data_IF_992782081292
#
_entry.id   IF_992782081292
#
_cell.length_a   1.000
_cell.length_b   1.000
_cell.length_c   1.000
_cell.angle_alpha   90.00
_cell.angle_beta   90.00
_cell.angle_gamma   90.00
#
_symmetry.space_group_name_H-M   'P 1'
#
loop_
_entity.id
_entity.type
_entity.pdbx_description
1 polymer ?
#
# COMPACT_ATOMS: atom_id res chain seq x y z
N UNK A 1 -10.00 -12.79 -11.30
CA UNK A 1 -10.05 -13.61 -12.26
C UNK A 1 -11.09 -14.31 -12.30
N UNK A 2 -12.39 -14.28 -11.57
CA UNK A 2 -13.83 -14.86 -12.16
C UNK A 2 -14.34 -13.53 -13.62
N UNK A 3 -13.71 -12.76 -13.82
CA UNK A 3 -13.90 -11.40 -14.36
C UNK A 3 -13.39 -11.67 -15.96
N UNK A 4 -12.80 -13.04 -15.61
CA UNK A 4 -11.72 -13.34 -17.15
C UNK A 4 -10.40 -12.59 -17.66
N UNK A 5 -10.18 -11.72 -16.37
CA UNK A 5 -8.74 -10.91 -16.60
C UNK A 5 -7.78 -11.55 -16.22
N UNK A 6 -6.25 -11.97 -16.61
CA UNK A 6 -4.87 -12.46 -16.52
C UNK A 6 -4.66 -11.49 -15.64
N UNK A 7 -4.32 -12.27 -14.33
CA UNK A 7 -3.77 -11.52 -13.09
C UNK A 7 -2.36 -12.62 -13.31
N UNK A 8 -1.61 -11.99 -12.45
CA UNK A 8 -0.24 -12.84 -12.31
C UNK A 8 -0.30 -12.51 -10.19
N UNK A 9 0.32 -13.87 -9.55
CA UNK A 9 0.42 -13.46 -8.30
C UNK A 9 1.54 -12.78 -8.08
N UNK A 10 1.37 -12.13 -6.94
CA UNK A 10 2.49 -11.70 -5.95
C UNK A 10 3.38 -12.92 -5.75
N UNK A 11 3.74 -13.79 -5.39
CA UNK A 11 4.37 -15.13 -5.09
C UNK A 11 4.81 -15.65 -6.78
N UNK A 12 4.23 -15.45 -7.71
CA UNK A 12 5.00 -15.49 -8.94
C UNK A 12 5.88 -14.30 -9.37
N UNK A 13 6.16 -13.09 -9.04
CA UNK A 13 6.38 -12.14 -9.22
C UNK A 13 7.72 -12.20 -8.36
N UNK A 14 7.49 -12.80 -6.48
CA UNK A 14 8.57 -12.34 -5.98
C UNK A 14 9.57 -13.77 -6.24
N UNK A 15 8.81 -14.92 -6.10
CA UNK A 15 9.44 -16.11 -6.09
C UNK A 15 9.26 -16.84 -4.96
N UNK A 16 8.71 -16.01 -3.57
CA UNK A 16 8.33 -16.33 -2.59
C UNK A 16 7.53 -16.85 -1.85
N UNK A 17 7.04 -17.83 -1.56
CA UNK A 17 5.98 -18.56 -0.87
C UNK A 17 5.29 -17.93 0.25
N UNK A 18 3.12 -17.74 -0.15
CA UNK A 18 3.17 -17.10 1.29
C UNK A 18 3.05 -18.01 2.29
N UNK A 19 3.65 -16.98 3.81
CA UNK A 19 4.11 -17.92 4.57
C UNK A 19 3.47 -16.41 6.24
N UNK A 20 3.64 -16.92 6.89
CA UNK A 20 3.21 -16.56 8.29
C UNK A 20 1.84 -15.61 8.52
N UNK A 21 0.43 -16.73 7.63
CA UNK A 21 -0.72 -15.96 7.45
C UNK A 21 -0.68 -14.88 6.24
N UNK A 22 0.24 -14.74 5.38
CA UNK A 22 0.49 -13.84 4.28
C UNK A 22 0.97 -12.03 4.73
N UNK A 23 1.03 -12.05 6.58
CA UNK A 23 1.74 -11.29 6.67
C UNK A 23 3.18 -10.03 6.09
N UNK A 24 3.66 -11.13 5.10
CA UNK A 24 4.75 -10.56 4.64
C UNK A 24 4.79 -10.48 3.03
N UNK A 25 3.97 -10.88 2.53
CA UNK A 25 3.67 -11.52 1.18
C UNK A 25 4.21 -10.44 0.38
N UNK A 26 3.91 -9.09 0.47
CA UNK A 26 4.33 -7.69 -0.48
C UNK A 26 5.64 -7.19 -0.13
N UNK A 27 6.14 -7.16 1.36
CA UNK A 27 7.18 -6.94 1.60
C UNK A 27 8.36 -7.46 0.99
N UNK A 28 8.82 -7.52 0.24
CA UNK A 28 9.71 -7.75 -0.79
C UNK A 28 10.43 -6.82 -1.71
N UNK A 29 11.64 -7.02 -1.68
CA UNK A 29 12.26 -6.20 -2.99
C UNK A 29 12.13 -6.04 -4.15
N UNK A 30 11.61 -7.28 -4.82
CA UNK A 30 11.07 -7.12 -5.62
C UNK A 30 10.16 -6.30 -6.19
N UNK A 31 9.35 -6.03 -4.91
CA UNK A 31 7.71 -5.12 -4.91
C UNK A 31 8.14 -3.96 -4.62
N UNK A 32 9.38 -3.73 -3.91
CA UNK A 32 9.47 -2.08 -3.50
C UNK A 32 10.50 -1.29 -4.58
N UNK A 33 11.47 -2.41 -4.69
CA UNK A 33 12.27 -1.77 -6.04
C UNK A 33 11.27 -1.27 -6.86
N UNK A 34 10.53 -2.04 -7.73
CA UNK A 34 9.64 -1.91 -8.71
C UNK A 34 9.05 -0.51 -8.67
N UNK A 35 8.52 -0.35 -7.20
CA UNK A 35 7.75 1.04 -6.58
C UNK A 35 8.66 1.72 -6.41
N UNK A 36 10.26 2.05 -6.13
CA UNK A 36 11.11 3.07 -5.45
C UNK A 36 12.40 3.09 -6.33
N UNK A 37 12.19 2.55 -7.29
CA UNK A 37 13.08 3.08 -8.63
C UNK A 37 13.41 4.23 -9.02
N UNK A 38 14.06 5.50 -9.08
CA UNK A 38 14.18 6.32 -9.68
C UNK A 38 14.44 6.14 -10.89
N UNK A 39 14.30 6.52 -11.61
CA UNK A 39 13.84 5.71 -13.52
C UNK A 39 14.86 6.77 -13.68
N UNK A 40 15.32 8.30 -13.41
CA UNK A 40 15.93 8.83 -13.94
C UNK A 40 17.61 8.64 -13.32
N UNK A 41 17.61 7.75 -12.90
CA UNK A 41 19.04 7.36 -12.30
C UNK A 41 19.91 6.00 -13.00
N UNK A 42 20.61 6.01 -13.67
CA UNK A 42 21.33 5.07 -14.57
C UNK A 42 21.75 4.31 -13.31
N UNK A 43 22.44 4.52 -12.52
CA UNK A 43 22.76 3.30 -11.73
C UNK A 43 21.16 2.63 -10.99
N UNK A 44 20.41 3.23 -10.40
CA UNK A 44 19.21 1.95 -10.00
C UNK A 44 18.78 1.67 -11.29
N UNK A 45 18.43 1.93 -12.52
CA UNK A 45 18.12 1.12 -13.46
C UNK A 45 19.31 -0.31 -13.80
N UNK A 46 20.08 0.35 -13.66
CA UNK A 46 21.39 -1.06 -13.76
C UNK A 46 21.02 -2.10 -12.67
N UNK A 47 20.69 -1.88 -11.54
CA UNK A 47 20.36 -2.35 -10.60
C UNK A 47 18.97 -3.13 -10.72
N UNK A 48 17.37 -2.40 -11.16
CA UNK A 48 16.61 -3.37 -11.67
C UNK A 48 16.63 -4.03 -12.63
N UNK A 49 17.56 -4.19 -13.67
CA UNK A 49 17.55 -4.87 -14.37
C UNK A 49 18.69 -5.98 -14.25
N UNK A 50 19.77 -5.83 -13.37
CA UNK A 50 20.89 -7.02 -12.73
C UNK A 50 19.76 -7.75 -12.00
N UNK A 51 18.76 -7.26 -10.82
CA UNK A 51 17.82 -8.01 -10.13
C UNK A 51 16.42 -8.70 -10.76
N UNK A 52 16.55 -8.50 -11.94
CA UNK A 52 15.38 -9.08 -12.23
C UNK A 52 14.10 -8.22 -11.76
N UNK A 53 14.16 -6.90 -11.42
CA UNK A 53 12.89 -6.36 -11.25
C UNK A 53 12.59 -5.72 -12.10
N UNK A 54 10.63 -5.75 -11.99
CA UNK A 54 9.70 -5.12 -13.06
C UNK A 54 9.63 -4.04 -12.32
N UNK A 55 9.34 -2.81 -13.07
CA UNK A 55 8.86 -1.30 -12.47
C UNK A 55 7.40 -1.25 -12.65
N UNK A 56 7.03 -0.55 -11.31
CA UNK A 56 5.44 -0.58 -11.13
C UNK A 56 5.20 1.00 -11.52
N UNK A 57 4.22 1.43 -12.39
CA UNK A 57 3.77 2.47 -12.58
C UNK A 57 2.73 3.13 -12.29
N UNK A 58 1.58 2.07 -11.60
CA UNK A 58 -0.11 2.38 -10.74
C UNK A 58 -0.19 1.45 -9.74
N UNK A 59 -0.08 1.59 -9.05
CA UNK A 59 -0.68 1.15 -7.95
C UNK A 59 -2.00 1.36 -7.51
N UNK A 60 -3.15 0.38 -7.12
CA UNK A 60 -4.28 0.73 -6.03
C UNK A 60 -4.09 -0.46 -5.01
N UNK A 61 -4.57 0.42 -4.27
CA UNK A 61 -4.73 -0.32 -2.77
C UNK A 61 -5.89 0.40 -1.84
N UNK A 62 -7.24 -0.06 -1.29
CA UNK A 62 -7.99 -0.26 -0.57
C UNK A 62 -7.24 -0.52 0.98
N UNK A 63 -7.06 -0.08 1.66
CA UNK A 63 -6.83 -0.33 3.30
C UNK A 63 -7.98 -0.62 3.59
N UNK A 64 -8.04 -1.67 4.09
CA UNK A 64 -9.23 -2.25 4.84
C UNK A 64 -9.13 -2.01 6.18
N UNK A 65 -10.62 -1.24 6.26
CA UNK A 65 -10.60 -0.50 8.03
C UNK A 65 -10.69 -0.68 9.07
N UNK A 66 -9.23 -0.85 9.62
CA UNK A 66 -8.89 -1.35 10.90
C UNK A 66 -10.07 -0.46 12.30
N UNK A 67 -10.85 0.41 11.68
CA UNK A 67 -11.80 0.80 11.96
C UNK A 67 -12.76 0.43 12.48
N UNK A 68 -13.38 -0.34 11.26
CA UNK A 68 -14.18 -1.14 11.37
C UNK A 68 -14.13 -2.68 12.42
N UNK A 69 -12.53 -3.14 12.53
CA UNK A 69 -12.24 -3.86 13.54
C UNK A 69 -12.95 -3.61 14.87
N UNK A 70 -11.99 -1.98 14.61
CA UNK A 70 -11.99 -1.83 16.84
C UNK A 70 -13.62 -1.35 16.50
N UNK A 71 -14.20 -1.06 16.06
CA UNK A 71 -15.89 -0.69 16.54
C UNK A 71 -16.56 -1.98 16.59
N UNK A 72 -16.44 -3.04 16.41
CA UNK A 72 -17.25 -4.48 17.06
C UNK A 72 -17.35 -4.43 18.64
N UNK A 73 -18.52 -4.23 19.22
CA UNK A 73 -18.45 -4.22 20.44
C UNK A 73 -17.61 -5.19 21.18
N UNK A 74 -17.28 -6.14 20.98
CA UNK A 74 -16.22 -7.10 21.60
C UNK A 74 -15.02 -7.36 20.77
N UNK A 75 -14.32 -6.66 20.39
CA UNK A 75 -13.08 -6.99 19.72
C UNK A 75 -12.30 -7.12 20.97
N UNK A 76 -11.37 -8.05 20.55
CA UNK A 76 -10.01 -7.99 21.67
C UNK A 76 -9.13 -7.62 20.97
N UNK A 77 -8.03 -7.16 21.89
CA UNK A 77 -6.32 -6.76 21.61
C UNK A 77 -5.98 -7.54 20.70
N UNK A 78 -5.81 -8.57 20.87
CA UNK A 78 -5.30 -9.66 19.48
C UNK A 78 -6.00 -9.49 18.75
N UNK A 79 -7.46 -9.77 18.18
CA UNK A 79 -8.23 -9.64 17.24
C UNK A 79 -7.78 -7.73 16.25
N UNK A 80 -7.74 -7.06 17.29
CA UNK A 80 -7.41 -5.26 16.77
C UNK A 80 -6.20 -5.97 16.34
N UNK A 81 -5.29 -6.05 16.70
CA UNK A 81 -3.31 -6.53 16.59
C UNK A 81 -3.19 -7.22 15.23
N UNK A 82 -3.66 -8.11 15.09
CA UNK A 82 -4.15 -9.13 13.84
C UNK A 82 -4.61 -8.35 12.55
N UNK A 83 -5.36 -7.42 12.78
CA UNK A 83 -6.12 -7.10 11.55
C UNK A 83 -4.93 -4.89 11.72
N UNK A 84 -3.89 -5.03 12.23
CA UNK A 84 -2.99 -3.99 11.72
C UNK A 84 -2.31 -4.46 10.46
N UNK A 85 -2.10 -3.70 9.39
CA UNK A 85 -1.96 -3.73 7.47
C UNK A 85 -0.29 -3.21 7.84
N UNK A 86 0.46 -4.18 7.53
CA UNK A 86 1.84 -3.75 7.41
C UNK A 86 2.45 -3.46 5.73
N UNK A 87 1.59 -4.16 5.06
CA UNK A 87 2.25 -4.08 3.99
C UNK A 87 1.51 -3.30 2.88
N UNK A 88 0.23 -3.06 3.23
CA UNK A 88 -0.79 -1.90 2.38
C UNK A 88 -0.09 -0.40 2.82
N UNK A 89 0.01 -0.12 4.28
CA UNK A 89 0.80 1.17 4.32
C UNK A 89 1.92 1.14 3.64
N UNK A 90 2.97 -0.10 3.73
CA UNK A 90 4.35 0.02 3.38
C UNK A 90 3.97 0.20 1.75
N UNK A 91 3.67 -0.15 1.02
CA UNK A 91 3.21 -0.31 -0.80
C UNK A 91 2.87 1.25 -0.34
N UNK A 92 2.11 1.74 -0.13
CA UNK A 92 1.13 2.91 -0.20
C UNK A 92 2.24 4.03 0.10
N UNK A 93 3.09 4.26 1.15
CA UNK A 93 3.91 5.36 1.32
C UNK A 93 5.30 5.07 0.55
N UNK A 94 5.69 4.05 0.03
CA UNK A 94 6.33 3.89 -1.05
C UNK A 94 6.19 4.59 -2.72
N UNK A 95 5.19 3.95 -3.01
CA UNK A 95 4.77 4.36 -4.38
C UNK A 95 4.06 6.01 -4.14
N UNK A 96 3.72 6.83 -3.39
CA UNK A 96 3.62 8.24 -2.77
C UNK A 96 4.80 8.88 -2.82
N UNK A 97 5.81 8.05 -2.25
CA UNK A 97 7.18 9.01 -2.22
C UNK A 97 8.01 9.07 -3.70
N UNK A 98 7.56 8.03 -4.66
CA UNK A 98 7.82 7.93 -5.83
C UNK A 98 6.70 8.72 -6.82
N UNK A 99 6.49 9.27 -6.14
CA UNK A 99 5.08 9.88 -7.06
C UNK A 99 5.09 10.57 -8.59
N UNK A 100 6.78 10.52 -8.70
CA UNK A 100 7.45 11.33 -9.87
C UNK A 100 6.99 9.89 -11.42
N UNK A 101 7.09 8.56 -11.02
CA UNK A 101 7.37 7.71 -11.57
C UNK A 101 5.84 6.81 -11.51
N UNK A 102 5.32 6.81 -9.88
CA UNK A 102 4.25 6.05 -9.74
C UNK A 102 2.90 6.55 -9.32
N UNK A 103 1.63 6.38 -9.78
CA UNK A 103 0.34 6.51 -9.61
C UNK A 103 0.10 5.80 -8.97
N UNK A 104 -0.60 6.19 -7.49
CA UNK A 104 -0.75 5.39 -6.03
C UNK A 104 -2.39 5.85 -6.25
N UNK A 105 -3.71 5.04 -6.12
CA UNK A 105 -5.15 5.02 -5.94
C UNK A 105 -5.57 4.50 -4.37
N UNK A 106 -6.12 4.90 -3.58
CA UNK A 106 -6.42 4.31 -2.68
C UNK A 106 -8.01 4.72 -2.54
N UNK A 107 -8.88 5.20 -3.59
CA UNK A 107 -10.56 5.29 -3.34
C UNK A 107 -10.57 5.42 -4.71
N UNK A 108 -11.76 4.38 -4.89
CA UNK A 108 -12.93 3.95 -6.31
C UNK A 108 -13.15 5.57 -6.96
N UNK A 109 -13.15 6.82 -6.33
CA UNK A 109 -13.79 8.06 -6.54
C UNK A 109 -12.65 8.72 -8.13
N UNK A 110 -11.24 8.21 -7.16
CA UNK A 110 -10.31 8.55 -8.38
C UNK A 110 -10.37 7.29 -9.76
N UNK A 111 -10.58 6.61 -9.98
CA UNK A 111 -10.69 5.65 -11.04
C UNK A 111 -11.00 6.54 -11.85
N UNK A 112 -12.03 6.96 -12.46
CA UNK A 112 -12.41 7.87 -13.30
C UNK A 112 -11.87 9.18 -13.98
N UNK A 113 -10.93 9.92 -13.22
CA UNK A 113 -9.92 10.57 -13.35
C UNK A 113 -8.33 10.20 -14.37
N UNK A 114 -8.45 9.08 -13.00
CA UNK A 114 -7.15 8.17 -13.31
C UNK A 114 -7.16 7.56 -15.12
N UNK A 115 -8.14 6.89 -15.23
CA UNK A 115 -9.00 6.10 -16.65
C UNK A 115 -8.30 7.24 -17.83
N UNK A 116 -9.12 8.16 -17.59
CA UNK A 116 -9.44 9.36 -18.18
C UNK A 116 -8.43 10.11 -18.83
N UNK A 117 -7.32 9.99 -17.77
CA UNK A 117 -5.94 10.42 -18.26
C UNK A 117 -5.21 9.39 -19.24
N UNK A 118 -5.34 8.13 -18.73
CA UNK A 118 -4.38 7.16 -19.35
C UNK A 118 -5.05 6.78 -20.68
N UNK A 119 -6.90 7.15 -20.83
CA UNK A 119 -6.63 6.92 -22.13
C UNK A 119 -6.26 8.02 -23.02
N UNK A 120 -6.17 9.03 -22.51
CA UNK A 120 -6.10 10.21 -23.58
C UNK A 120 -4.02 10.55 -23.92
N UNK A 121 -3.44 10.45 -22.65
CA UNK A 121 -1.68 10.22 -22.85
C UNK A 121 -1.30 9.37 -22.50
N UNK A 122 -1.71 7.95 -22.18
CA UNK A 122 -1.12 6.38 -21.89
C UNK A 122 -0.22 6.85 -20.83
N UNK A 123 -0.58 8.45 -19.65
CA UNK A 123 -0.17 8.52 -18.31
C UNK A 123 -1.06 8.93 -17.65
N UNK A 124 -0.77 9.14 -16.41
CA UNK A 124 -1.37 9.87 -15.31
C UNK A 124 -0.38 10.70 -15.32
N UNK A 125 -1.20 12.40 -15.25
CA UNK A 125 -0.43 13.40 -15.20
C UNK A 125 0.32 13.88 -13.84
N UNK A 126 1.34 13.92 -13.63
CA UNK A 126 2.42 14.75 -13.06
C UNK A 126 1.60 15.44 -11.61
N UNK A 127 0.63 16.09 -12.16
CA UNK A 127 -0.32 16.94 -11.29
C UNK A 127 -0.92 16.26 -10.33
N UNK A 128 -1.63 14.72 -11.37
CA UNK A 128 -2.66 14.06 -10.69
C UNK A 128 -1.47 12.74 -9.61
N UNK A 129 -0.35 12.95 -10.17
CA UNK A 129 0.26 11.66 -9.62
C UNK A 129 0.10 12.36 -7.89
N UNK A 130 0.90 13.62 -7.96
CA UNK A 130 1.48 14.28 -6.87
C UNK A 130 0.22 14.77 -5.83
N UNK A 131 -1.22 14.86 -6.56
CA UNK A 131 -3.02 15.16 -5.88
C UNK A 131 -2.91 13.52 -5.15
N UNK A 132 -2.91 12.74 -5.56
CA UNK A 132 -3.04 11.04 -5.53
C UNK A 132 -1.85 10.60 -4.20
N UNK A 133 -0.57 11.15 -4.18
CA UNK A 133 0.57 11.17 -3.17
C UNK A 133 0.01 11.64 -1.88
N UNK A 134 -0.33 12.94 -2.00
CA UNK A 134 -1.17 13.38 -0.60
C UNK A 134 -2.34 12.94 0.06
N UNK A 135 -2.75 12.49 -0.67
CA UNK A 135 -4.16 11.80 -0.54
C UNK A 135 -3.40 10.23 0.50
N UNK A 136 -3.02 9.77 0.18
CA UNK A 136 -2.35 8.48 0.49
C UNK A 136 -1.29 9.25 1.98
N UNK A 137 -0.59 10.02 2.44
CA UNK A 137 0.03 10.45 3.45
C UNK A 137 -0.99 10.85 4.37
N UNK A 138 -1.87 11.74 3.68
CA UNK A 138 -2.97 11.93 4.78
C UNK A 138 -4.01 10.58 5.36
N UNK A 139 -4.17 9.55 4.18
CA UNK A 139 -4.57 8.30 4.41
C UNK A 139 -3.88 7.50 5.57
N UNK A 140 -2.02 7.54 5.60
CA UNK A 140 -1.76 6.22 6.37
C UNK A 140 -1.69 7.54 7.86
N UNK A 141 -1.35 8.89 7.76
CA UNK A 141 -1.26 9.67 9.24
C UNK A 141 -2.87 9.07 9.66
N UNK A 142 -3.99 9.00 9.39
CA UNK A 142 -5.23 8.67 9.77
C UNK A 142 -5.23 7.54 10.36
N UNK A 143 -4.57 6.59 9.53
CA UNK A 143 -4.36 5.11 9.70
C UNK A 143 -3.61 4.96 11.29
N UNK A 144 -2.17 5.10 10.76
CA UNK A 144 -1.45 5.10 12.41
C UNK A 144 -2.10 5.87 13.95
N UNK A 145 -3.14 6.94 13.59
CA UNK A 145 -3.39 7.81 14.72
C UNK A 145 -4.43 6.97 15.04
N UNK A 146 -5.33 5.80 14.66
CA UNK A 146 -6.85 5.12 14.32
C UNK A 146 -5.48 3.88 15.57
N UNK A 147 -4.30 3.90 15.19
CA UNK A 147 -4.11 2.70 15.96
C UNK A 147 -3.31 3.19 17.21
N UNK A 148 -2.83 4.21 16.84
CA UNK A 148 -2.13 4.79 18.62
C UNK A 148 -3.47 5.06 19.62
N UNK A 149 -4.31 5.83 19.56
CA UNK A 149 -5.67 5.78 19.58
C UNK A 149 -5.80 4.46 20.78
N UNK A 150 -6.22 3.38 19.91
CA UNK A 150 -6.98 2.25 20.07
C UNK A 150 -5.96 1.69 21.62
N UNK A 151 -4.38 1.63 21.16
CA UNK A 151 -3.45 1.44 21.43
C UNK A 151 -3.55 1.85 23.03
N UNK A 152 -3.30 3.65 23.02
CA UNK A 152 -3.01 4.23 24.15
C UNK A 152 -4.82 3.89 24.97
N UNK A 153 -6.06 3.38 24.75
CA UNK A 153 -6.85 3.12 25.47
C UNK A 153 -7.15 1.89 26.68
N UNK A 154 -5.76 0.83 25.71
CA UNK A 154 -5.76 -0.49 26.64
C UNK A 154 -4.85 -0.39 27.70
N UNK A 155 -3.90 0.52 27.21
CA UNK A 155 -2.90 1.03 28.40
C UNK A 155 -3.11 1.47 29.93
N UNK A 156 -4.21 2.34 29.45
CA UNK A 156 -5.30 3.35 30.55
C UNK A 156 -6.62 2.04 31.53
N UNK A 157 -6.94 1.06 30.30
CA UNK A 157 -7.47 0.17 30.67
C UNK A 157 -7.21 -0.91 31.96
N UNK A 158 -5.61 -1.24 31.46
CA UNK A 158 -4.39 -1.78 31.99
C UNK A 158 -3.95 -1.67 33.43
N UNK A 159 -4.15 -0.20 33.42
CA UNK A 159 -3.92 0.63 34.75
C UNK A 159 -5.07 1.03 35.76
N UNK A 160 -6.11 0.93 35.53
CA UNK A 160 -7.48 0.72 36.24
C UNK A 160 -7.60 -0.74 36.71
N UNK A 161 -6.51 -1.70 36.69
CA UNK A 161 -7.04 -2.68 36.99
C UNK A 161 -5.59 -3.48 38.43
N UNK A 162 -4.55 -2.37 38.29
CA UNK A 162 -3.75 -2.19 39.61
C UNK A 162 -3.93 -1.50 40.41
#
# INVERSE_FOLDING_TARGET
>A
REAGLKVTNVSDITGFPECLDGRVKTLHPKIHGGLLAIRDNEEHMRQVKELGIELIDLIVINLYPFKKTIEKPDVTLDEAIENIDIGGPAMLRASAKNFKYVAVVIDPSDYTTVLEEIRRTSEVSYKTRIKLARKVFEHTSKYDTMITDYLGKQIEDTSSCI
#
